data_IF_858011672485
#
_entry.id   IF_858011672485
#
_cell.length_a   1.000
_cell.length_b   1.000
_cell.length_c   1.000
_cell.angle_alpha   90.00
_cell.angle_beta   90.00
_cell.angle_gamma   90.00
#
_symmetry.space_group_name_H-M   'P 1'
#
loop_
_entity.id
_entity.type
_entity.pdbx_description
1 polymer ?
#
# COMPACT_ATOMS: atom_id res chain seq x y z
N UNK A 1 -0.80 11.31 10.44
CA UNK A 1 -1.01 12.38 10.95
C UNK A 1 0.15 13.34 10.10
N UNK A 2 -0.44 13.95 9.09
CA UNK A 2 0.16 15.08 8.68
C UNK A 2 -1.02 15.74 7.61
N UNK A 3 -0.92 16.74 7.35
CA UNK A 3 -1.91 17.34 6.73
C UNK A 3 -2.05 17.15 5.38
N UNK A 4 -3.15 17.78 4.57
CA UNK A 4 -3.17 16.74 3.59
C UNK A 4 -2.95 18.03 2.62
N UNK A 5 -2.38 18.00 0.97
CA UNK A 5 -2.13 19.12 -0.18
C UNK A 5 -2.72 20.21 0.55
N UNK A 6 -3.80 20.96 0.40
CA UNK A 6 -4.49 21.93 0.78
C UNK A 6 -4.78 22.28 2.47
N UNK A 7 -4.23 21.75 3.39
CA UNK A 7 -4.64 21.99 4.52
C UNK A 7 -4.46 23.45 4.60
N UNK A 8 -5.25 23.88 4.96
CA UNK A 8 -4.92 25.77 5.82
C UNK A 8 -5.19 26.55 4.49
N UNK A 9 -5.67 25.91 3.44
CA UNK A 9 -5.74 27.20 1.79
C UNK A 9 -6.29 28.13 1.89
N UNK A 10 -5.87 29.25 1.54
CA UNK A 10 -6.69 30.57 1.68
C UNK A 10 -7.37 30.24 0.01
N UNK A 11 -6.88 29.84 -0.70
CA UNK A 11 -7.14 29.25 -1.80
C UNK A 11 -7.49 27.86 -1.96
N UNK A 12 -8.47 27.31 -2.04
CA UNK A 12 -8.75 25.84 -1.75
C UNK A 12 -8.32 25.32 -3.30
N UNK A 13 -7.49 25.56 -4.13
CA UNK A 13 -7.60 25.24 -5.59
C UNK A 13 -5.65 25.21 -5.46
N UNK A 14 -5.35 25.74 -4.65
CA UNK A 14 -3.61 25.81 -4.77
C UNK A 14 -3.37 25.26 -3.25
N UNK A 15 -2.58 23.80 -3.38
CA UNK A 15 -1.68 22.98 -2.57
C UNK A 15 -1.06 23.78 -1.56
N UNK A 16 -1.35 23.94 -0.21
CA UNK A 16 -0.13 24.86 0.72
C UNK A 16 0.89 24.27 1.06
N UNK A 17 1.01 22.49 0.77
CA UNK A 17 2.11 21.48 1.32
C UNK A 17 2.55 20.72 -0.34
N UNK A 18 3.59 20.83 -0.71
CA UNK A 18 3.58 19.87 -1.66
C UNK A 18 4.78 19.02 -1.88
N UNK A 19 4.54 17.86 -2.03
CA UNK A 19 5.53 16.78 -1.87
C UNK A 19 6.68 16.67 -3.26
N UNK A 20 7.70 16.76 -2.37
CA UNK A 20 9.35 16.48 -3.23
C UNK A 20 8.91 15.84 -4.79
N UNK A 21 8.27 14.91 -4.09
CA UNK A 21 7.60 13.59 -5.50
C UNK A 21 6.41 13.99 -5.61
N UNK A 22 6.29 14.63 -7.37
CA UNK A 22 5.02 15.37 -7.43
C UNK A 22 4.39 13.99 -7.75
N UNK A 23 4.08 12.70 -8.16
CA UNK A 23 3.70 11.60 -7.80
C UNK A 23 2.77 11.10 -6.99
N UNK A 24 3.69 11.83 -5.50
CA UNK A 24 3.16 11.55 -4.17
C UNK A 24 2.46 11.94 -3.79
N UNK A 25 1.95 13.67 -4.71
CA UNK A 25 1.19 14.44 -3.87
C UNK A 25 -0.09 14.13 -3.62
N UNK A 26 -0.80 13.10 -4.12
CA UNK A 26 -2.21 12.65 -3.34
C UNK A 26 -2.03 11.71 -2.03
N UNK A 27 -0.49 11.18 -1.75
CA UNK A 27 -0.70 10.39 -0.52
C UNK A 27 -0.20 10.83 0.40
N UNK A 28 -0.23 12.34 0.89
CA UNK A 28 -0.32 13.30 2.37
C UNK A 28 -1.59 13.25 2.69
N UNK A 29 -2.12 13.42 3.84
CA UNK A 29 -2.90 14.48 4.14
C UNK A 29 -3.71 12.53 5.16
N UNK A 30 -3.23 11.24 5.11
CA UNK A 30 -4.02 10.43 5.90
C UNK A 30 -4.58 10.29 7.46
N UNK A 31 -5.12 10.08 7.27
CA UNK A 31 -5.84 10.12 9.35
C UNK A 31 -6.30 8.96 9.56
N UNK A 32 -6.44 7.53 9.09
CA UNK A 32 -6.58 6.31 9.73
C UNK A 32 -5.66 5.96 11.11
N UNK A 33 -4.07 6.13 10.52
CA UNK A 33 -3.37 5.57 11.65
C UNK A 33 -1.45 5.91 10.77
N UNK A 34 -1.06 5.99 11.75
CA UNK A 34 0.57 5.68 11.17
C UNK A 34 0.92 4.65 9.68
N UNK A 35 1.24 4.89 8.80
CA UNK A 35 1.60 4.28 7.23
C UNK A 35 2.20 3.19 7.71
N UNK A 36 2.51 1.93 6.95
CA UNK A 36 2.92 1.26 7.20
C UNK A 36 4.87 1.69 7.31
N UNK A 37 4.80 2.67 6.40
CA UNK A 37 6.67 3.25 6.04
C UNK A 37 6.81 3.76 7.80
N UNK A 38 6.03 4.62 8.12
CA UNK A 38 6.17 5.30 9.80
C UNK A 38 6.56 4.69 10.94
N UNK A 39 5.60 3.28 10.81
CA UNK A 39 5.96 1.42 11.71
C UNK A 39 7.09 1.61 11.73
N UNK A 40 7.49 0.93 10.37
CA UNK A 40 8.47 0.64 9.85
C UNK A 40 9.81 1.84 10.55
N UNK A 41 10.36 3.10 10.16
CA UNK A 41 10.96 3.75 10.50
C UNK A 41 11.07 4.48 11.73
N UNK A 42 9.84 4.09 13.05
CA UNK A 42 9.61 3.81 14.47
C UNK A 42 10.40 2.84 14.69
N UNK A 43 10.34 1.55 14.19
CA UNK A 43 10.64 0.05 14.32
C UNK A 43 12.31 0.08 14.46
N UNK A 44 12.78 0.59 13.09
CA UNK A 44 14.22 1.30 12.94
C UNK A 44 15.11 2.08 14.10
N UNK A 45 14.07 3.70 14.30
CA UNK A 45 14.79 4.05 15.08
C UNK A 45 15.02 3.92 16.28
N UNK A 46 14.23 2.99 16.91
CA UNK A 46 14.05 2.45 17.83
C UNK A 46 14.81 1.15 18.78
N UNK A 47 15.49 0.24 17.03
CA UNK A 47 15.99 -0.69 17.30
C UNK A 47 15.65 -1.72 17.52
N UNK A 48 14.44 -2.16 17.21
CA UNK A 48 13.24 -2.82 17.49
C UNK A 48 13.45 -4.62 16.85
N UNK A 49 14.13 -4.27 15.69
CA UNK A 49 14.90 -5.19 14.62
C UNK A 49 16.24 -5.37 14.43
N UNK A 50 16.98 -4.84 15.44
CA UNK A 50 18.22 -4.99 15.52
C UNK A 50 19.01 -6.31 15.99
N UNK A 51 17.75 -7.05 16.31
CA UNK A 51 18.27 -8.32 16.98
C UNK A 51 18.04 -9.48 16.13
N UNK A 52 17.19 -8.83 15.23
CA UNK A 52 16.15 -10.03 13.96
C UNK A 52 17.44 -10.06 13.32
N UNK A 53 17.82 -11.49 12.68
CA UNK A 53 18.75 -12.27 11.29
C UNK A 53 17.90 -11.14 9.91
N UNK A 54 18.72 -10.94 9.19
CA UNK A 54 18.12 -10.86 7.73
C UNK A 54 17.25 -11.72 6.93
N UNK A 55 16.20 -11.60 7.39
CA UNK A 55 15.24 -12.59 6.23
C UNK A 55 14.85 -11.43 5.04
N UNK A 56 14.20 -12.51 3.87
CA UNK A 56 13.99 -11.58 2.48
C UNK A 56 12.51 -11.78 3.08
N UNK A 57 12.60 -9.92 3.23
CA UNK A 57 10.85 -9.79 2.82
C UNK A 57 10.18 -8.89 2.12
N UNK A 58 9.50 -10.04 0.66
CA UNK A 58 9.07 -9.02 -0.70
C UNK A 58 8.55 -8.04 -0.25
N UNK A 59 7.84 -7.13 -1.10
CA UNK A 59 7.35 -5.56 -1.63
C UNK A 59 7.88 -4.78 -0.71
N UNK A 60 8.65 -4.58 0.17
CA UNK A 60 9.22 -3.52 0.82
C UNK A 60 8.34 -3.90 2.42
N UNK A 61 8.42 -5.16 2.83
CA UNK A 61 8.32 -5.61 3.96
C UNK A 61 9.32 -5.35 4.82
N UNK A 62 9.40 -5.58 6.13
CA UNK A 62 11.09 -5.79 7.31
C UNK A 62 10.32 -6.94 8.11
N UNK A 63 11.85 -7.29 8.86
CA UNK A 63 11.62 -8.48 9.43
C UNK A 63 10.18 -7.76 10.90
N UNK A 64 9.29 -8.85 11.63
CA UNK A 64 8.39 -8.38 12.27
C UNK A 64 9.44 -8.18 14.02
N UNK A 65 8.79 -7.34 14.34
CA UNK A 65 9.69 -6.73 15.85
C UNK A 65 9.35 -7.40 16.99
N UNK A 66 8.12 -8.42 17.28
CA UNK A 66 8.08 -9.65 17.86
C UNK A 66 8.37 -10.79 17.80
N UNK A 67 8.50 -11.35 16.57
CA UNK A 67 8.83 -12.24 15.95
C UNK A 67 9.83 -12.36 14.61
N UNK A 68 11.28 -12.25 14.81
CA UNK A 68 11.81 -12.45 13.63
C UNK A 68 11.99 -13.83 12.67
N UNK A 69 11.13 -14.89 12.71
CA UNK A 69 10.98 -15.26 11.94
C UNK A 69 10.03 -14.97 10.72
N UNK A 70 8.92 -13.93 10.67
CA UNK A 70 8.19 -13.76 9.86
C UNK A 70 8.31 -11.93 9.73
N UNK A 71 7.89 -11.85 8.10
CA UNK A 71 7.69 -10.28 8.08
C UNK A 71 6.70 -9.43 8.38
N UNK A 72 6.77 -8.55 9.02
CA UNK A 72 5.37 -7.46 9.00
C UNK A 72 5.38 -7.03 7.57
N UNK A 73 4.25 -6.87 6.98
CA UNK A 73 3.63 -7.12 5.76
C UNK A 73 3.13 -5.51 5.62
N UNK A 74 3.36 -4.56 4.33
CA UNK A 74 2.38 -3.94 4.16
C UNK A 74 1.06 -3.87 4.27
N UNK A 75 -0.02 -3.21 4.08
CA UNK A 75 -1.66 -3.56 4.03
C UNK A 75 -2.11 -3.91 2.13
N UNK A 76 -2.62 -5.11 2.45
CA UNK A 76 -3.20 -6.19 1.38
C UNK A 76 -2.20 -7.17 1.00
N UNK A 77 -0.66 -7.48 1.95
CA UNK A 77 0.05 -8.20 1.53
C UNK A 77 0.04 -9.49 2.95
N UNK A 78 -0.06 -10.38 2.93
CA UNK A 78 0.59 -11.61 3.65
C UNK A 78 1.41 -12.85 3.52
N UNK A 79 1.49 -13.58 4.31
CA UNK A 79 2.38 -15.32 4.71
C UNK A 79 3.64 -14.67 5.38
N UNK A 80 4.58 -15.42 5.49
CA UNK A 80 5.87 -15.12 6.41
C UNK A 80 6.97 -14.42 5.77
N UNK A 81 6.82 -14.07 4.77
CA UNK A 81 7.35 -13.19 3.47
C UNK A 81 6.89 -12.21 2.94
N UNK A 82 5.72 -11.67 3.15
CA UNK A 82 4.74 -10.94 2.31
C UNK A 82 4.82 -11.12 1.09
N UNK A 83 4.88 -13.02 0.68
CA UNK A 83 4.79 -12.77 -0.61
C UNK A 83 3.34 -13.40 -1.21
N UNK A 84 2.43 -13.10 -0.48
CA UNK A 84 1.05 -13.53 -0.81
C UNK A 84 -0.16 -12.69 -0.62
N UNK A 85 -1.12 -12.13 -1.74
CA UNK A 85 -2.08 -11.06 -1.61
C UNK A 85 -3.08 -11.59 -0.35
N UNK A 86 -3.31 -10.87 0.30
CA UNK A 86 -4.47 -10.57 1.36
C UNK A 86 -5.66 -10.94 1.06
N UNK A 87 -6.13 -12.13 1.38
CA UNK A 87 -7.39 -12.11 1.35
C UNK A 87 -8.56 -11.30 1.30
N UNK A 88 -9.28 -10.94 -0.12
CA UNK A 88 -10.52 -10.03 -0.01
C UNK A 88 -11.95 -10.68 0.68
N UNK A 89 -12.25 -10.52 1.36
CA UNK A 89 -13.64 -10.05 1.57
C UNK A 89 -15.02 -10.43 0.75
N UNK A 90 -15.08 -9.22 -0.48
CA UNK A 90 -15.71 -9.73 -1.55
C UNK A 90 -15.22 -10.69 -3.06
N UNK A 91 -16.48 -10.22 -3.75
CA UNK A 91 -15.42 -11.02 -5.14
C UNK A 91 -14.97 -10.19 -6.09
N UNK A 92 -14.07 -9.97 -5.81
CA UNK A 92 -12.78 -9.04 -6.18
C UNK A 92 -10.96 -9.22 -5.33
N UNK A 93 -10.55 -8.41 -6.10
CA UNK A 93 -9.15 -8.80 -5.29
C UNK A 93 -8.51 -9.36 -6.06
N UNK A 94 -6.84 -10.32 -6.18
CA UNK A 94 -6.38 -11.34 -6.68
C UNK A 94 -4.64 -10.39 -7.36
N UNK A 95 -4.12 -10.98 -7.50
CA UNK A 95 -2.92 -11.08 -8.85
C UNK A 95 -3.50 -10.67 -10.29
N UNK A 96 -3.44 -9.20 -10.69
CA UNK A 96 -3.50 -8.71 -11.91
C UNK A 96 -1.95 -9.09 -12.91
N UNK A 97 -1.72 -9.69 -13.98
CA UNK A 97 -0.76 -9.46 -14.80
C UNK A 97 -0.72 -8.47 -15.86
N UNK A 98 -0.19 -7.53 -15.72
CA UNK A 98 0.04 -6.05 -17.03
C UNK A 98 0.25 -6.77 -18.39
N UNK A 99 -0.54 -6.58 -18.85
CA UNK A 99 -0.85 -6.93 -20.83
C UNK A 99 -0.61 -5.52 -21.59
N UNK A 100 -0.22 -6.02 -22.50
CA UNK A 100 -0.53 -4.77 -23.80
C UNK A 100 -2.23 -4.38 -24.45
N UNK A 101 -2.80 -5.68 -23.77
CA UNK A 101 -4.17 -5.50 -23.93
C UNK A 101 -4.86 -4.27 -22.27
N UNK A 102 -5.68 -3.46 -21.86
CA UNK A 102 -5.88 -3.28 -21.04
C UNK A 102 -6.96 -3.84 -20.21
N UNK A 103 -7.03 -3.97 -19.22
CA UNK A 103 -7.29 -4.33 -18.31
C UNK A 103 -8.33 -3.44 -17.12
N UNK A 104 -9.39 -4.30 -16.96
CA UNK A 104 -10.31 -3.06 -15.88
C UNK A 104 -10.43 -4.34 -14.46
N UNK A 105 -10.27 -3.25 -13.59
CA UNK A 105 -10.63 -3.51 -12.06
C UNK A 105 -11.82 -2.14 -11.97
N UNK A 106 -13.04 -3.71 -11.47
CA UNK A 106 -14.11 -2.82 -10.99
C UNK A 106 -14.46 -3.59 -9.42
N UNK A 107 -15.39 -2.15 -8.67
CA UNK A 107 -15.88 -2.73 -7.86
C UNK A 107 -17.06 -3.97 -7.84
N UNK A 108 -16.82 -4.78 -6.64
CA UNK A 108 -17.54 -6.07 -6.34
C UNK A 108 -18.82 -5.66 -6.97
N UNK A 109 -20.16 -6.27 -7.33
CA UNK A 109 -20.78 -5.87 -8.16
C UNK A 109 -21.58 -4.88 -9.12
N UNK A 110 -20.45 -4.56 -9.58
CA UNK A 110 -20.20 -3.41 -10.55
C UNK A 110 -21.36 -4.13 -12.20
N UNK A 111 -21.89 -3.37 -12.31
CA UNK A 111 -22.43 -1.53 -12.32
C UNK A 111 -23.44 -1.59 -11.40
N UNK A 112 -24.23 -2.53 -9.99
CA UNK A 112 -25.16 -2.01 -8.62
C UNK A 112 -23.54 -1.89 -8.07
N UNK A 113 -24.61 -1.42 -6.85
CA UNK A 113 -24.22 -0.97 -5.82
C UNK A 113 -23.02 -2.38 -5.09
N UNK A 114 -21.56 -1.74 -4.21
CA UNK A 114 -21.23 -2.85 -3.83
C UNK A 114 -21.64 -3.06 -1.86
N UNK A 115 -21.72 -3.64 -1.35
CA UNK A 115 -21.74 -4.32 -0.29
C UNK A 115 -20.79 -3.55 0.61
N UNK A 116 -21.22 -2.50 2.18
CA UNK A 116 -20.50 -2.48 2.78
C UNK A 116 -19.87 -3.74 3.88
N UNK A 117 -18.22 -2.85 3.70
CA UNK A 117 -17.56 -3.54 4.49
C UNK A 117 -16.32 -4.03 3.61
N UNK A 118 -16.60 -3.93 2.43
CA UNK A 118 -15.92 -5.34 1.14
C UNK A 118 -14.75 -5.04 1.52
N UNK A 119 -13.63 -5.20 1.85
CA UNK A 119 -11.93 -5.06 1.32
C UNK A 119 -11.85 -6.21 0.23
N UNK A 120 -11.29 -5.20 -0.44
CA UNK A 120 -10.30 -5.55 -1.83
C UNK A 120 -8.88 -5.35 -1.99
N UNK A 121 -8.11 -6.74 -2.25
CA UNK A 121 -6.53 -6.68 -2.69
C UNK A 121 -5.91 -6.63 -3.92
N UNK A 122 -5.45 -5.91 -4.78
CA UNK A 122 -5.12 -6.39 -6.27
C UNK A 122 -3.04 -6.03 -5.76
N UNK A 123 -2.37 -6.92 -6.28
CA UNK A 123 -1.15 -7.08 -6.42
C UNK A 123 -1.43 -6.87 -8.34
N UNK A 124 -0.67 -5.63 -8.95
CA UNK A 124 -0.07 -5.66 -10.43
C UNK A 124 0.74 -6.26 -10.56
N UNK A 125 0.95 -6.65 -11.07
CA UNK A 125 2.61 -7.25 -11.36
C UNK A 125 2.52 -6.89 -13.01
N UNK A 126 4.15 -6.55 -13.88
CA UNK A 126 4.18 -6.32 -15.20
C UNK A 126 5.24 -7.45 -15.31
N UNK A 127 5.84 -7.92 -16.57
CA UNK A 127 6.80 -8.68 -17.05
C UNK A 127 8.31 -8.00 -16.64
N UNK A 128 9.25 -8.43 -16.69
CA UNK A 128 10.52 -7.65 -16.57
C UNK A 128 11.04 -6.81 -17.13
N UNK A 129 11.57 -5.24 -16.50
CA UNK A 129 11.50 -4.00 -17.78
C UNK A 129 9.75 -3.57 -18.20
N UNK A 130 9.23 -4.10 -17.99
CA UNK A 130 7.95 -3.65 -17.99
C UNK A 130 7.32 -2.82 -16.94
N UNK A 131 6.48 -1.57 -17.51
CA UNK A 131 5.72 -0.68 -16.75
C UNK A 131 4.26 -0.79 -16.54
N UNK A 132 3.46 -0.79 -15.19
CA UNK A 132 2.25 -0.29 -15.29
C UNK A 132 1.83 1.17 -15.89
N UNK A 133 0.70 1.24 -16.56
CA UNK A 133 0.09 2.55 -16.56
C UNK A 133 -1.11 2.61 -16.18
N UNK A 134 -2.14 3.56 -15.25
CA UNK A 134 -3.49 3.85 -15.09
C UNK A 134 -3.38 5.00 -16.06
N UNK A 135 -4.87 4.61 -16.47
CA UNK A 135 -5.23 6.35 -17.03
C UNK A 135 -7.13 5.92 -16.58
#
# INVERSE_FOLDING_TARGET
MHYGPYGFASDPYTPTIRTLERGQQSTIGQRAGPSFLDFQAINVAYGCIDHCPAINCLHNGYPHPKDCSICACPEGLTGSYCETVQRSTGACGGVLMAHRIPQYITSPNYPNGFTEGVECYWILRAASGGSTLFK
#
